data_IF_868325667982
#
_entry.id   IF_868325667982
#
_cell.length_a   1.000
_cell.length_b   1.000
_cell.length_c   1.000
_cell.angle_alpha   90.00
_cell.angle_beta   90.00
_cell.angle_gamma   90.00
#
_symmetry.space_group_name_H-M   'P 1'
#
loop_
_entity.id
_entity.type
_entity.pdbx_description
1 polymer ?
#
# COMPACT_ATOMS: atom_id res chain seq x y z
N UNK A 1 -26.71 50.81 34.51
CA UNK A 1 -26.44 49.85 35.89
C UNK A 1 -26.09 48.30 35.01
N UNK A 2 -25.16 47.34 34.93
CA UNK A 2 -25.59 45.98 34.33
C UNK A 2 -23.94 45.94 34.83
N UNK A 3 -24.08 43.86 35.21
CA UNK A 3 -22.85 43.57 36.16
C UNK A 3 -21.53 43.63 35.29
N UNK A 4 -20.80 43.59 35.98
CA UNK A 4 -19.55 42.79 36.28
C UNK A 4 -19.39 41.79 36.33
N UNK A 5 -19.65 40.42 35.81
CA UNK A 5 -19.03 38.97 35.33
C UNK A 5 -17.59 38.67 35.59
N UNK A 6 -17.13 38.87 37.18
CA UNK A 6 -15.64 38.29 37.39
C UNK A 6 -15.48 36.58 36.79
N UNK A 7 -14.53 36.83 35.96
CA UNK A 7 -13.68 34.84 36.10
C UNK A 7 -13.42 34.74 37.31
N UNK A 8 -13.61 33.01 38.07
CA UNK A 8 -12.40 32.59 38.68
C UNK A 8 -11.51 31.79 37.96
N UNK A 9 -10.28 32.67 38.51
CA UNK A 9 -9.19 31.41 38.48
C UNK A 9 -9.05 30.39 39.17
N UNK A 10 -8.80 29.19 38.69
CA UNK A 10 -8.78 28.14 39.23
C UNK A 10 -7.97 27.30 38.16
N UNK A 11 -7.30 26.57 37.84
CA UNK A 11 -6.32 25.72 38.32
C UNK A 11 -6.43 24.69 38.34
N UNK A 12 -5.55 23.71 36.95
CA UNK A 12 -6.16 22.55 36.86
C UNK A 12 -5.21 22.29 35.60
N UNK A 13 -4.16 22.32 35.51
CA UNK A 13 -3.15 22.14 34.16
C UNK A 13 -3.31 20.44 34.88
N UNK A 14 -3.85 19.74 33.87
CA UNK A 14 -3.79 18.60 32.89
C UNK A 14 -2.29 18.41 32.97
N UNK A 15 -1.38 17.50 33.83
CA UNK A 15 -0.22 17.11 33.24
C UNK A 15 -0.17 15.76 32.32
N UNK A 16 0.02 16.90 31.28
CA UNK A 16 0.92 15.98 30.02
C UNK A 16 1.77 15.32 30.67
N UNK A 17 1.40 13.89 30.72
CA UNK A 17 2.52 13.17 30.58
C UNK A 17 2.69 12.59 29.68
N UNK A 18 3.80 13.40 28.90
CA UNK A 18 4.55 12.67 27.59
C UNK A 18 5.84 12.04 28.54
N UNK A 19 5.15 10.68 28.59
CA UNK A 19 6.00 9.93 29.01
C UNK A 19 7.10 9.53 27.94
N UNK A 20 7.73 10.05 27.19
CA UNK A 20 9.08 10.02 26.40
C UNK A 20 9.11 8.21 26.00
N UNK A 21 8.98 7.40 25.32
CA UNK A 21 9.16 6.78 25.40
C UNK A 21 11.09 5.75 25.33
N UNK A 22 11.54 7.05 25.69
CA UNK A 22 13.13 6.58 26.33
C UNK A 22 13.05 6.17 27.63
N UNK A 23 12.11 7.00 28.51
CA UNK A 23 12.06 6.35 30.02
C UNK A 23 12.06 4.81 29.99
N UNK A 24 11.34 4.13 29.44
CA UNK A 24 10.63 2.79 29.44
C UNK A 24 11.86 1.87 29.16
N UNK A 25 13.10 2.49 28.65
CA UNK A 25 14.24 1.44 27.85
C UNK A 25 15.32 1.57 29.20
N UNK A 26 15.71 3.03 30.02
CA UNK A 26 16.81 3.42 31.31
C UNK A 26 16.02 2.39 32.40
N UNK A 27 14.73 1.97 32.95
CA UNK A 27 14.57 1.10 34.04
C UNK A 27 15.05 -0.25 34.10
N UNK A 28 15.56 -0.96 33.13
CA UNK A 28 15.85 -2.66 32.52
C UNK A 28 17.34 -2.38 33.04
N UNK A 29 18.00 -1.53 33.02
CA UNK A 29 19.62 -1.71 32.79
C UNK A 29 20.15 -1.45 34.11
N UNK A 30 19.39 -1.00 35.70
CA UNK A 30 19.98 -1.23 36.84
C UNK A 30 19.06 -1.55 38.04
N UNK A 31 18.78 -3.04 37.57
CA UNK A 31 18.39 -4.18 39.13
C UNK A 31 19.41 -4.98 38.73
N UNK A 32 20.13 -4.14 39.65
CA UNK A 32 21.52 -4.87 40.64
C UNK A 32 21.33 -5.75 41.41
N UNK A 33 21.31 -7.63 41.37
CA UNK A 33 20.52 -8.45 42.36
C UNK A 33 20.47 -8.36 43.77
N UNK A 34 19.49 -8.18 44.25
CA UNK A 34 19.20 -9.18 45.89
C UNK A 34 18.56 -9.13 46.15
N UNK A 35 17.93 -10.47 46.35
CA UNK A 35 16.64 -10.83 47.54
C UNK A 35 15.37 -10.75 46.93
N UNK A 36 14.77 -12.08 46.82
CA UNK A 36 13.99 -13.11 47.37
C UNK A 36 12.25 -12.10 47.43
N UNK A 37 11.48 -11.90 46.64
CA UNK A 37 10.12 -12.26 46.83
C UNK A 37 9.19 -12.98 45.12
N UNK A 38 9.10 -14.81 45.53
CA UNK A 38 8.60 -15.08 44.78
C UNK A 38 7.22 -14.75 44.65
N UNK A 39 6.74 -13.65 43.35
CA UNK A 39 5.67 -13.30 42.47
C UNK A 39 5.58 -14.47 41.71
N UNK A 40 5.07 -15.38 41.48
CA UNK A 40 4.64 -16.80 40.21
C UNK A 40 3.89 -15.43 39.31
N UNK A 41 4.45 -14.99 38.80
CA UNK A 41 4.01 -14.69 37.31
C UNK A 41 3.60 -16.06 36.42
N UNK A 42 2.85 -16.42 36.68
CA UNK A 42 1.96 -17.24 35.83
C UNK A 42 2.53 -16.99 34.22
N UNK A 43 3.90 -17.78 33.93
CA UNK A 43 4.45 -17.79 32.36
C UNK A 43 2.83 -18.75 31.90
N UNK A 44 2.36 -17.88 31.52
CA UNK A 44 1.64 -18.40 30.04
C UNK A 44 2.96 -19.24 29.44
N UNK A 45 2.67 -20.24 29.32
CA UNK A 45 3.29 -20.84 28.32
C UNK A 45 3.27 -19.82 26.95
N UNK A 46 4.38 -19.17 26.43
CA UNK A 46 4.10 -18.91 25.01
C UNK A 46 4.61 -20.21 24.05
N UNK A 47 3.72 -20.82 24.10
CA UNK A 47 3.81 -22.06 23.19
C UNK A 47 4.54 -21.28 22.06
N UNK A 48 5.86 -21.64 21.80
CA UNK A 48 6.82 -21.03 20.64
C UNK A 48 5.54 -21.52 19.85
N UNK A 49 4.98 -20.47 18.83
CA UNK A 49 4.60 -20.63 17.89
C UNK A 49 5.62 -20.72 16.78
N UNK A 50 5.35 -21.67 16.22
CA UNK A 50 6.27 -22.44 15.31
C UNK A 50 7.24 -21.31 14.54
N UNK A 51 8.27 -21.28 14.88
CA UNK A 51 9.09 -19.88 14.67
C UNK A 51 9.15 -19.83 12.77
N UNK A 52 8.34 -18.88 12.53
CA UNK A 52 8.18 -19.16 10.78
C UNK A 52 9.84 -18.86 10.31
N UNK A 53 10.16 -19.23 9.43
CA UNK A 53 11.11 -19.32 8.82
C UNK A 53 11.37 -17.84 8.48
N UNK A 54 12.40 -16.74 8.10
CA UNK A 54 12.46 -16.06 7.73
C UNK A 54 12.00 -15.77 6.24
N UNK A 55 11.44 -16.56 5.49
CA UNK A 55 10.74 -16.63 4.27
C UNK A 55 9.38 -16.76 4.78
N UNK A 56 9.37 -17.19 5.67
CA UNK A 56 7.63 -17.30 5.93
C UNK A 56 7.50 -16.32 6.34
N UNK A 57 7.88 -15.54 7.03
CA UNK A 57 8.04 -14.24 7.58
C UNK A 57 7.58 -12.75 6.71
N UNK A 58 8.89 -13.46 5.56
CA UNK A 58 8.62 -12.23 4.46
C UNK A 58 7.29 -12.46 3.46
N UNK A 59 7.29 -13.37 3.63
CA UNK A 59 5.54 -13.48 2.28
C UNK A 59 4.55 -13.26 2.96
N UNK A 60 4.61 -13.53 3.93
CA UNK A 60 3.56 -13.18 5.13
C UNK A 60 3.18 -11.46 4.98
N UNK A 61 4.46 -11.05 4.96
CA UNK A 61 4.14 -9.72 4.87
C UNK A 61 4.07 -8.79 4.01
N UNK A 62 4.52 -9.73 2.82
CA UNK A 62 4.35 -9.54 1.47
C UNK A 62 2.61 -8.88 1.17
N UNK A 63 2.66 -10.05 1.45
CA UNK A 63 0.58 -10.56 1.63
C UNK A 63 0.04 -9.19 1.81
N UNK A 64 0.59 -9.28 3.39
CA UNK A 64 -0.23 -8.13 4.05
C UNK A 64 -0.33 -6.84 3.64
N UNK A 65 1.02 -6.12 3.12
CA UNK A 65 1.29 -4.99 2.09
C UNK A 65 -0.08 -5.08 1.35
N UNK A 66 0.48 -5.79 0.84
CA UNK A 66 -0.40 -5.73 -0.82
C UNK A 66 -2.14 -5.88 -0.46
N UNK A 67 -2.73 -6.90 0.24
CA UNK A 67 -4.59 -6.52 1.07
C UNK A 67 -3.65 -5.02 1.38
N UNK A 68 -3.20 -4.34 2.24
CA UNK A 68 -3.40 -3.29 2.79
C UNK A 68 -3.52 -1.95 1.39
N UNK A 69 -2.82 -2.03 0.11
CA UNK A 69 -2.68 -1.37 -0.54
C UNK A 69 -4.13 -1.53 -1.09
N UNK A 70 -4.73 -2.63 -1.64
CA UNK A 70 -5.94 -3.15 -2.18
C UNK A 70 -7.36 -2.30 -1.43
N UNK A 71 -7.02 -2.40 0.17
CA UNK A 71 -8.01 -1.24 1.28
C UNK A 71 -8.04 -0.07 0.90
N UNK A 72 -6.95 0.61 0.86
CA UNK A 72 -6.32 2.08 0.47
C UNK A 72 -7.43 1.69 -1.02
N UNK A 73 -6.76 1.59 -2.04
CA UNK A 73 -7.71 1.61 -3.66
C UNK A 73 -7.28 0.81 -3.85
N UNK A 74 -8.74 0.13 -4.48
CA UNK A 74 -8.95 -1.45 -5.36
C UNK A 74 -7.88 -1.05 -6.55
N UNK A 75 -7.85 -0.53 -7.46
CA UNK A 75 -7.06 -0.10 -8.47
C UNK A 75 -5.39 -0.22 -8.68
N UNK A 76 -5.15 -0.78 -7.07
CA UNK A 76 -3.95 -0.63 -6.89
C UNK A 76 -3.67 -2.21 -8.24
N UNK A 77 -2.29 -2.20 -8.29
CA UNK A 77 -1.61 -3.39 -8.94
C UNK A 77 -0.42 -3.58 -8.97
N UNK A 78 0.36 -4.40 -8.64
CA UNK A 78 1.62 -4.90 -8.02
C UNK A 78 2.13 -5.42 -9.54
N UNK A 79 3.19 -3.77 -10.67
CA UNK A 79 3.17 -4.47 -11.78
C UNK A 79 4.74 -4.97 -12.22
N UNK A 80 4.88 -4.99 -10.68
CA UNK A 80 6.84 -5.17 -10.63
C UNK A 80 6.97 -5.89 -9.03
N UNK A 81 7.17 -6.96 -9.02
CA UNK A 81 7.75 -7.62 -7.53
C UNK A 81 8.96 -8.14 -7.90
N UNK A 82 10.26 -8.30 -7.85
CA UNK A 82 11.01 -8.85 -7.70
C UNK A 82 11.90 -9.41 -6.40
N UNK A 83 12.07 -10.38 -6.03
CA UNK A 83 12.71 -10.73 -4.27
C UNK A 83 14.21 -11.41 -4.86
N UNK A 84 14.93 -10.62 -4.92
CA UNK A 84 16.68 -11.39 -4.73
C UNK A 84 17.24 -11.85 -3.55
N UNK A 85 16.33 -12.21 -2.45
CA UNK A 85 16.46 -12.44 -1.21
C UNK A 85 17.90 -14.20 -1.43
N UNK A 86 18.85 -13.54 -0.76
CA UNK A 86 19.92 -14.85 -1.27
C UNK A 86 20.62 -14.70 -3.07
N UNK A 87 20.78 -13.62 -3.77
CA UNK A 87 21.48 -13.73 -4.69
C UNK A 87 22.24 -12.52 -4.47
N UNK A 88 24.13 -12.88 -4.51
CA UNK A 88 24.86 -12.64 -4.51
C UNK A 88 25.55 -11.31 -5.12
N UNK A 89 24.86 -11.32 -6.36
CA UNK A 89 25.10 -10.46 -7.77
C UNK A 89 24.12 -8.97 -7.46
N UNK A 90 23.17 -9.56 -6.51
CA UNK A 90 22.08 -8.21 -6.74
C UNK A 90 22.11 -7.80 -4.91
N UNK A 91 22.48 -6.43 -4.83
CA UNK A 91 22.42 -6.13 -3.64
C UNK A 91 21.06 -5.54 -2.94
N UNK A 92 19.84 -5.87 -3.66
CA UNK A 92 18.65 -5.31 -3.54
C UNK A 92 17.50 -6.65 -3.25
N UNK A 93 17.64 -6.97 -2.21
CA UNK A 93 17.04 -8.37 -1.31
C UNK A 93 15.59 -8.03 -1.73
N UNK A 94 14.73 -6.72 -2.09
CA UNK A 94 13.32 -6.53 -2.28
C UNK A 94 13.04 -5.57 -3.35
N UNK A 95 12.36 -5.31 -4.41
CA UNK A 95 11.21 -4.47 -5.46
C UNK A 95 9.96 -4.52 -5.17
N UNK A 96 9.61 -3.76 -4.93
CA UNK A 96 8.15 -3.69 -5.31
C UNK A 96 7.95 -2.50 -6.11
N UNK A 97 6.84 -2.41 -7.01
CA UNK A 97 6.32 -1.71 -7.75
C UNK A 97 4.92 -1.53 -7.83
N UNK A 98 4.32 -0.94 -7.07
CA UNK A 98 2.45 -0.63 -6.94
C UNK A 98 2.47 0.74 -7.72
N UNK A 99 1.26 0.25 -8.85
CA UNK A 99 0.84 1.55 -9.63
C UNK A 99 -0.78 1.37 -9.69
N UNK A 100 -1.25 2.43 -9.62
CA UNK A 100 -2.61 2.31 -9.92
C UNK A 100 -2.64 3.35 -11.03
N UNK A 101 -3.50 2.95 -11.93
CA UNK A 101 -4.34 4.09 -13.00
C UNK A 101 -5.42 4.68 -12.14
N UNK A 102 -5.89 5.78 -12.26
CA UNK A 102 -7.29 6.16 -12.43
C UNK A 102 -7.87 6.48 -13.49
N UNK A 103 -7.47 6.09 -14.70
CA UNK A 103 -8.46 6.20 -15.74
C UNK A 103 -9.88 5.49 -15.71
N UNK A 104 -10.81 6.37 -16.14
CA UNK A 104 -11.67 5.71 -16.33
C UNK A 104 -12.60 5.94 -17.84
N UNK A 105 -13.08 5.25 -18.25
CA UNK A 105 -13.63 4.93 -19.82
C UNK A 105 -14.50 6.45 -19.84
N UNK A 106 -14.57 7.53 -20.43
CA UNK A 106 -14.44 8.72 -21.08
C UNK A 106 -14.92 8.59 -22.05
N UNK A 107 -15.68 7.43 -22.91
CA UNK A 107 -15.86 7.85 -24.27
C UNK A 107 -14.67 7.19 -25.35
N UNK A 108 -14.68 6.67 -26.48
CA UNK A 108 -13.48 6.50 -27.66
C UNK A 108 -12.60 7.47 -27.79
N UNK A 109 -11.60 7.29 -28.11
CA UNK A 109 -10.68 7.75 -28.30
C UNK A 109 -8.55 7.51 -27.54
N UNK A 110 -7.98 8.53 -27.37
CA UNK A 110 -6.64 8.31 -26.74
C UNK A 110 -7.05 8.80 -25.63
N UNK A 111 -6.33 7.54 -24.89
CA UNK A 111 -5.68 7.74 -23.35
C UNK A 111 -4.06 7.63 -23.00
N UNK A 112 -3.82 8.22 -21.51
CA UNK A 112 -2.43 8.06 -21.68
C UNK A 112 -2.51 6.46 -20.82
N UNK A 113 -1.15 5.77 -20.85
CA UNK A 113 -0.77 4.94 -19.98
C UNK A 113 -0.70 5.20 -18.81
N UNK A 114 -1.34 4.22 -18.19
CA UNK A 114 -1.75 4.11 -16.40
C UNK A 114 -0.41 3.62 -15.67
N UNK A 115 0.64 3.40 -16.50
CA UNK A 115 2.40 2.72 -15.75
C UNK A 115 3.24 3.51 -16.27
N UNK A 116 3.46 4.42 -16.81
CA UNK A 116 4.38 5.39 -16.96
C UNK A 116 4.77 6.83 -16.08
N UNK A 117 5.67 6.48 -15.56
CA UNK A 117 6.55 7.88 -15.00
C UNK A 117 7.54 8.86 -16.01
N UNK A 118 7.30 8.12 -17.00
CA UNK A 118 7.56 8.78 -18.19
C UNK A 118 6.59 9.79 -18.84
N UNK A 119 5.25 9.60 -18.74
CA UNK A 119 4.22 10.23 -19.39
C UNK A 119 3.90 10.22 -21.10
N UNK A 120 4.74 9.28 -21.46
CA UNK A 120 5.00 9.21 -22.93
C UNK A 120 3.67 8.46 -23.74
N UNK A 121 3.68 7.30 -23.32
CA UNK A 121 2.68 6.08 -23.49
C UNK A 121 1.18 6.80 -23.97
N UNK A 122 0.89 6.36 -25.00
CA UNK A 122 -0.46 7.35 -25.00
C UNK A 122 -0.93 5.85 -26.10
N UNK A 123 -2.60 5.40 -26.17
CA UNK A 123 -3.23 4.52 -26.61
C UNK A 123 -4.90 4.94 -26.77
N UNK A 124 -4.90 4.07 -28.24
CA UNK A 124 -6.29 4.30 -29.37
C UNK A 124 -7.28 3.88 -28.12
N UNK A 125 -8.15 4.18 -27.94
CA UNK A 125 -9.27 2.90 -26.91
C UNK A 125 -10.34 2.83 -27.80
N UNK A 126 -10.91 1.81 -27.69
CA UNK A 126 -12.70 1.52 -28.19
C UNK A 126 -13.08 0.94 -27.40
N UNK A 127 -14.60 1.40 -27.21
CA UNK A 127 -15.24 -0.20 -26.60
C UNK A 127 -15.82 -1.01 -27.77
N UNK A 128 -15.92 -2.32 -27.24
CA UNK A 128 -16.39 -3.53 -27.85
C UNK A 128 -17.74 -3.67 -28.05
N UNK A 129 -18.21 -4.12 -28.68
CA UNK A 129 -19.66 -4.52 -28.69
C UNK A 129 -20.01 -5.68 -27.46
N UNK A 130 -18.80 -6.66 -27.91
CA UNK A 130 -18.51 -8.17 -27.22
C UNK A 130 -18.02 -7.94 -25.92
N UNK A 131 -18.34 -8.27 -24.95
CA UNK A 131 -17.87 -8.78 -23.15
C UNK A 131 -16.99 -9.88 -23.51
N UNK A 132 -16.03 -8.96 -22.43
CA UNK A 132 -14.79 -9.90 -22.47
C UNK A 132 -15.16 -10.30 -20.54
N UNK A 133 -15.08 -11.28 -20.41
CA UNK A 133 -15.31 -12.05 -18.97
C UNK A 133 -16.81 -11.68 -18.27
N UNK A 134 -17.88 -11.28 -18.92
CA UNK A 134 -18.81 -10.44 -18.47
C UNK A 134 -19.20 -9.52 -18.28
N UNK A 135 -18.04 -8.56 -18.10
CA UNK A 135 -17.57 -6.72 -18.13
C UNK A 135 -17.61 -6.22 -19.81
N UNK A 136 -17.44 -4.80 -19.72
CA UNK A 136 -17.38 -3.98 -21.30
C UNK A 136 -16.35 -4.93 -21.80
N UNK A 137 -15.79 -4.62 -22.73
CA UNK A 137 -14.50 -5.22 -23.42
C UNK A 137 -13.88 -4.06 -24.30
N UNK A 138 -12.72 -3.58 -24.12
CA UNK A 138 -12.08 -2.38 -24.97
C UNK A 138 -11.31 -3.30 -26.13
N UNK A 139 -10.72 -2.32 -26.75
CA UNK A 139 -9.93 -2.87 -28.08
C UNK A 139 -8.71 -1.60 -27.43
N UNK A 140 -7.65 -1.93 -27.23
CA UNK A 140 -6.54 -1.21 -27.06
C UNK A 140 -5.20 -1.17 -27.75
N UNK A 141 -4.61 -0.20 -28.56
CA UNK A 141 -3.26 -0.09 -29.48
C UNK A 141 -2.87 0.93 -28.78
N UNK A 142 -1.15 0.87 -28.76
CA UNK A 142 -0.41 2.31 -28.36
C UNK A 142 -0.34 3.29 -29.72
N UNK A 143 -0.70 4.33 -30.00
CA UNK A 143 -0.46 5.23 -30.62
C UNK A 143 0.22 5.27 -31.69
N UNK A 144 0.50 5.08 -32.76
CA UNK A 144 1.40 4.98 -33.35
C UNK A 144 1.55 3.90 -34.20
N UNK A 145 1.17 2.27 -33.04
CA UNK A 145 1.03 1.01 -33.68
C UNK A 145 0.87 0.75 -35.10
N UNK A 146 1.41 0.23 -35.83
CA UNK A 146 0.82 -0.44 -37.40
C UNK A 146 0.46 -1.82 -36.74
N UNK A 147 0.78 -2.87 -36.58
CA UNK A 147 0.98 -3.87 -35.98
C UNK A 147 -0.39 -4.10 -35.94
N UNK A 148 -1.44 -4.92 -36.25
CA UNK A 148 -2.62 -5.16 -35.53
C UNK A 148 -2.16 -6.10 -34.97
N UNK A 149 -1.17 -6.79 -34.67
CA UNK A 149 -1.24 -7.72 -34.08
C UNK A 149 -1.36 -7.47 -32.64
N UNK A 150 -0.63 -6.74 -32.04
CA UNK A 150 -0.55 -5.65 -30.87
C UNK A 150 -1.73 -5.25 -29.85
N UNK A 151 -3.13 -5.23 -30.93
CA UNK A 151 -4.64 -4.94 -30.31
C UNK A 151 -4.67 -6.23 -29.02
N UNK A 152 -4.54 -5.19 -28.01
CA UNK A 152 -5.21 -5.70 -26.90
C UNK A 152 -6.66 -5.61 -26.77
N UNK A 153 -7.54 -7.34 -25.99
CA UNK A 153 -8.64 -7.12 -25.35
C UNK A 153 -8.73 -7.03 -23.70
N UNK A 154 -9.36 -5.99 -23.37
CA UNK A 154 -9.14 -5.90 -21.65
C UNK A 154 -10.65 -6.05 -21.47
N UNK A 155 -11.15 -6.50 -20.27
CA UNK A 155 -12.26 -6.55 -19.61
C UNK A 155 -12.08 -5.07 -19.00
N UNK A 156 -13.25 -4.59 -18.16
CA UNK A 156 -13.34 -3.01 -17.79
C UNK A 156 -12.35 -3.08 -16.68
N UNK A 157 -12.33 -3.94 -16.03
CA UNK A 157 -11.08 -3.79 -14.76
C UNK A 157 -9.70 -3.81 -15.15
N UNK A 158 -9.59 -4.36 -16.17
CA UNK A 158 -8.23 -4.53 -16.69
C UNK A 158 -7.91 -3.25 -17.27
N UNK A 159 -9.05 -2.73 -18.19
CA UNK A 159 -8.86 -1.23 -18.87
C UNK A 159 -8.24 -0.27 -17.79
N UNK A 160 -9.24 0.15 -17.03
CA UNK A 160 -9.27 0.85 -15.90
C UNK A 160 -7.95 0.58 -15.15
N UNK A 161 -7.12 -0.11 -14.71
CA UNK A 161 -5.98 -0.24 -14.19
C UNK A 161 -4.59 -0.13 -15.48
N UNK A 162 -5.52 -0.40 -16.08
CA UNK A 162 -3.94 -0.15 -17.74
C UNK A 162 -3.74 1.59 -17.94
N UNK A 163 -4.91 1.85 -18.19
CA UNK A 163 -4.99 3.29 -19.13
C UNK A 163 -5.22 4.68 -17.95
N UNK A 164 -4.27 5.77 -18.17
CA UNK A 164 -4.42 6.74 -16.89
C UNK A 164 -6.08 7.85 -17.90
N UNK A 165 -5.60 9.41 -17.82
CA UNK A 165 -6.85 10.23 -18.14
C UNK A 165 -6.79 10.13 -19.31
N UNK A 166 -7.96 10.51 -20.06
CA UNK A 166 -8.53 10.76 -21.49
C UNK A 166 -7.31 12.27 -22.09
N UNK A 167 -7.06 11.46 -22.84
CA UNK A 167 -6.06 12.78 -23.61
C UNK A 167 -7.02 13.56 -24.46
N UNK A 168 -6.84 14.84 -24.32
CA UNK A 168 -7.39 15.93 -25.46
C UNK A 168 -6.88 16.10 -26.88
N UNK A 169 -6.99 15.53 -28.03
CA UNK A 169 -6.29 15.76 -29.08
C UNK A 169 -5.35 16.99 -29.42
#
# INVERSE_FOLDING_TARGET
MSENITAPADGGALPSASLTRRAALGALASLSALGGATAAIAAVPVGTAPDKSARERFDFHLAEMQKAAAEIDQNVRFTQCVVNLGQPDKPLALFIVGQWAKGRYQGDGIYAGGTDWRESDRYNVKLLDAKVGGERGFSVIKVGEKDRRQWMTMSEQSFEAFIGEKVQP
#
